data_IF_042192566712
#
_entry.id   IF_042192566712
#
_cell.length_a   1.000
_cell.length_b   1.000
_cell.length_c   1.000
_cell.angle_alpha   90.00
_cell.angle_beta   90.00
_cell.angle_gamma   90.00
#
_symmetry.space_group_name_H-M   'P 1'
#
loop_
_entity.id
_entity.type
_entity.pdbx_description
1 polymer ?
#
# COMPACT_ATOMS: atom_id res chain seq x y z
N UNK A 1 6.41 20.25 5.67
CA UNK A 1 5.18 19.44 6.08
C UNK A 1 4.35 19.95 7.37
N UNK A 2 3.03 20.33 6.99
CA UNK A 2 2.50 20.59 7.64
C UNK A 2 2.42 19.78 9.35
N UNK A 3 2.01 20.02 10.01
CA UNK A 3 1.62 19.44 11.78
C UNK A 3 0.20 18.83 11.37
N UNK A 4 -0.50 17.84 11.21
CA UNK A 4 -1.92 17.77 11.50
C UNK A 4 -1.98 17.69 12.84
N UNK A 5 -3.02 18.62 13.64
CA UNK A 5 -2.86 18.50 14.91
C UNK A 5 -3.64 17.30 15.32
N UNK A 6 -3.63 16.42 16.56
CA UNK A 6 -4.18 15.88 17.10
C UNK A 6 -5.79 16.07 17.43
N UNK A 7 -6.89 15.14 17.12
CA UNK A 7 -7.95 15.47 16.87
C UNK A 7 -8.45 15.85 15.99
N UNK A 8 -7.55 16.29 14.77
CA UNK A 8 -8.07 16.78 13.27
C UNK A 8 -8.47 15.80 12.73
N UNK A 9 -9.31 15.66 11.36
CA UNK A 9 -9.73 14.84 10.29
C UNK A 9 -8.97 15.50 9.15
N UNK A 10 -7.69 15.13 8.46
CA UNK A 10 -7.62 15.82 7.22
C UNK A 10 -7.14 14.76 5.98
N UNK A 11 -7.41 15.04 4.91
CA UNK A 11 -7.28 14.36 3.94
C UNK A 11 -6.50 15.02 2.45
N UNK A 12 -5.49 15.05 2.23
CA UNK A 12 -4.89 14.90 1.60
C UNK A 12 -4.07 14.16 0.48
N UNK A 13 -4.79 14.41 -1.34
CA UNK A 13 -4.31 13.77 -2.37
C UNK A 13 -3.09 13.60 -2.46
N UNK A 14 -2.41 12.69 -2.94
CA UNK A 14 -1.30 13.15 -3.45
C UNK A 14 -1.40 12.66 -4.84
N UNK A 15 -0.34 13.70 -5.77
CA UNK A 15 -0.12 13.92 -7.27
C UNK A 15 1.20 12.92 -7.51
N UNK A 16 0.74 12.30 -8.34
CA UNK A 16 1.80 11.55 -9.32
C UNK A 16 1.41 11.49 -10.74
N UNK A 17 2.31 12.12 -11.75
CA UNK A 17 2.27 12.50 -13.05
C UNK A 17 1.07 13.19 -13.51
N UNK A 18 0.44 14.44 -12.80
CA UNK A 18 -0.76 15.22 -12.53
C UNK A 18 -2.03 14.64 -11.96
N UNK A 19 -1.83 13.40 -12.26
CA UNK A 19 -2.65 12.34 -11.75
C UNK A 19 -2.79 11.95 -10.30
N UNK A 20 -4.00 11.89 -9.53
CA UNK A 20 -4.35 11.24 -7.90
C UNK A 20 -3.54 9.98 -7.76
N UNK A 21 -2.57 9.82 -7.19
CA UNK A 21 -2.18 8.90 -7.32
C UNK A 21 -2.57 7.30 -6.19
N UNK A 22 -2.95 8.81 -4.88
CA UNK A 22 -3.43 7.78 -3.57
C UNK A 22 -3.85 9.23 -2.45
N UNK A 23 -4.31 8.62 -1.46
CA UNK A 23 -4.79 9.75 -0.46
C UNK A 23 -4.08 9.33 1.05
N UNK A 24 -3.43 10.55 1.79
CA UNK A 24 -2.92 10.44 3.34
C UNK A 24 -4.55 11.19 3.55
N UNK A 25 -4.68 10.34 4.65
CA UNK A 25 -5.81 10.29 5.94
C UNK A 25 -4.81 10.80 6.92
N UNK A 26 -5.17 11.75 7.19
CA UNK A 26 -4.73 12.02 9.24
C UNK A 26 -6.38 11.99 9.75
N UNK A 27 -6.50 10.77 10.87
CA UNK A 27 -7.70 10.62 11.41
C UNK A 27 -7.33 10.40 12.78
N UNK A 28 -7.68 11.76 13.95
CA UNK A 28 -7.49 11.68 15.21
C UNK A 28 -5.83 11.12 15.65
N UNK A 29 -4.84 11.92 15.00
CA UNK A 29 -3.50 11.36 14.86
C UNK A 29 -3.20 10.23 14.73
N UNK A 30 -3.46 9.61 13.69
CA UNK A 30 -3.33 7.97 13.16
C UNK A 30 -3.29 8.86 11.39
N UNK A 31 -2.33 8.53 10.76
CA UNK A 31 -1.71 8.63 9.44
C UNK A 31 -2.10 7.30 8.47
N UNK A 32 -3.22 6.64 7.72
CA UNK A 32 -2.94 5.91 6.74
C UNK A 32 -2.75 5.92 5.40
N UNK A 33 -2.20 5.82 4.14
CA UNK A 33 -2.39 6.32 2.99
C UNK A 33 -2.93 4.74 2.25
N UNK A 34 -3.79 5.11 1.58
CA UNK A 34 -4.74 4.97 0.26
C UNK A 34 -4.32 5.30 -0.86
N UNK A 35 -3.58 4.07 -1.64
CA UNK A 35 -3.36 3.58 -3.25
C UNK A 35 -4.10 4.07 -3.71
N UNK A 36 -4.26 4.20 -4.77
CA UNK A 36 -5.85 4.45 -5.94
C UNK A 36 -5.69 3.84 -7.32
N UNK A 37 -4.24 3.51 -7.27
CA UNK A 37 -4.00 2.95 -8.98
C UNK A 37 -3.13 1.79 -8.94
N UNK A 38 -3.88 0.44 -9.53
CA UNK A 38 -3.20 -0.21 -9.99
C UNK A 38 -2.43 0.24 -11.01
N UNK A 39 -0.90 0.65 -10.63
CA UNK A 39 0.34 0.82 -11.61
C UNK A 39 1.53 1.80 -10.95
N UNK A 40 1.36 2.45 -9.80
CA UNK A 40 2.33 2.73 -9.04
C UNK A 40 2.67 2.15 -8.03
N UNK A 41 3.63 1.47 -8.02
CA UNK A 41 4.44 0.62 -7.21
C UNK A 41 4.35 1.22 -5.62
N UNK A 42 3.86 0.66 -4.40
CA UNK A 42 3.82 1.31 -2.78
C UNK A 42 5.55 2.04 -3.20
N UNK A 43 5.57 2.56 -2.25
CA UNK A 43 6.31 3.19 -1.97
C UNK A 43 7.47 2.09 -0.52
N UNK A 44 8.99 2.51 -0.72
CA UNK A 44 9.38 1.36 0.35
C UNK A 44 9.14 1.66 1.57
N UNK A 45 9.47 0.52 2.54
CA UNK A 45 8.81 0.50 3.82
C UNK A 45 9.93 1.42 4.68
N UNK A 46 11.18 1.57 4.15
CA UNK A 46 11.89 2.73 4.77
C UNK A 46 11.62 3.97 4.66
N UNK A 47 10.83 4.50 3.67
CA UNK A 47 10.52 5.63 2.91
C UNK A 47 9.23 6.13 4.13
N UNK A 48 8.75 5.16 4.55
CA UNK A 48 7.68 5.48 5.52
C UNK A 48 8.25 5.41 7.01
N UNK A 49 9.32 5.14 7.12
CA UNK A 49 10.08 5.17 8.44
C UNK A 49 10.38 3.91 8.91
N UNK A 50 10.32 2.64 8.55
CA UNK A 50 9.83 1.13 9.19
C UNK A 50 11.14 0.77 8.79
N UNK A 51 11.64 0.12 9.63
CA UNK A 51 12.66 -0.70 9.92
C UNK A 51 14.26 0.35 10.74
N UNK A 52 14.05 1.47 10.86
CA UNK A 52 14.45 2.80 11.78
C UNK A 52 14.97 2.23 12.82
N UNK A 53 14.05 1.36 13.54
CA UNK A 53 14.14 0.60 14.66
C UNK A 53 15.13 -0.81 14.42
N UNK A 54 15.72 -1.46 13.92
CA UNK A 54 16.42 -1.99 13.17
C UNK A 54 15.74 -3.70 13.77
N UNK A 55 14.29 -3.52 13.29
CA UNK A 55 13.31 -4.05 13.72
C UNK A 55 13.21 -5.47 12.57
N UNK A 56 13.17 -4.47 11.57
CA UNK A 56 12.74 -5.03 10.17
C UNK A 56 14.49 -5.30 9.61
N UNK A 57 14.75 -6.33 8.77
CA UNK A 57 16.03 -6.15 8.36
C UNK A 57 16.10 -5.43 7.41
N UNK A 58 17.06 -5.05 6.96
CA UNK A 58 17.42 -3.72 5.65
C UNK A 58 17.01 -3.69 4.05
N UNK A 59 17.13 -5.42 3.61
CA UNK A 59 16.77 -5.67 2.55
C UNK A 59 15.16 -5.94 2.46
N UNK A 60 14.62 -6.35 3.25
CA UNK A 60 13.08 -6.30 3.51
C UNK A 60 12.71 -4.68 3.21
N UNK A 61 13.10 -3.64 4.71
CA UNK A 61 13.02 -2.34 4.48
C UNK A 61 12.96 -1.49 3.45
N UNK A 62 13.99 -1.70 2.91
CA UNK A 62 13.96 -1.16 1.01
C UNK A 62 14.24 -1.79 -0.13
N UNK A 63 12.86 -2.83 -0.27
CA UNK A 63 12.58 -3.39 -1.06
C UNK A 63 11.44 -2.94 -1.67
N UNK A 64 11.49 -2.81 -3.28
CA UNK A 64 10.25 -2.48 -4.15
C UNK A 64 9.19 -3.41 -3.71
N UNK A 65 8.56 -2.88 -3.22
CA UNK A 65 7.21 -3.60 -3.35
C UNK A 65 6.43 -3.80 -4.43
N UNK A 66 6.34 -4.77 -5.29
CA UNK A 66 5.24 -5.17 -5.95
C UNK A 66 3.84 -5.93 -5.65
N UNK A 67 3.09 -5.01 -6.61
CA UNK A 67 1.43 -5.42 -6.42
C UNK A 67 1.05 -7.02 -7.38
N UNK A 68 0.42 -7.38 -6.75
CA UNK A 68 0.00 -8.70 -7.54
C UNK A 68 0.95 -9.65 -8.42
N UNK A 69 2.03 -10.11 -7.55
CA UNK A 69 3.01 -10.63 -8.43
C UNK A 69 2.50 -12.33 -8.53
N UNK A 70 2.68 -12.68 -9.77
CA UNK A 70 1.67 -14.00 -10.17
C UNK A 70 3.08 -14.80 -9.72
N UNK A 71 4.15 -15.07 -9.78
CA UNK A 71 5.26 -15.57 -9.02
C UNK A 71 6.25 -15.59 -8.10
N UNK A 72 5.87 -16.27 -7.17
CA UNK A 72 7.31 -15.76 -6.10
C UNK A 72 8.45 -17.51 -5.43
N UNK A 73 9.47 -16.91 -6.04
CA UNK A 73 10.54 -17.86 -5.69
C UNK A 73 10.99 -17.91 -4.86
N UNK A 74 11.14 -18.81 -4.11
CA UNK A 74 11.60 -18.92 -2.51
C UNK A 74 13.21 -20.35 -2.72
N UNK A 75 13.48 -20.66 -2.03
CA UNK A 75 15.22 -21.19 -1.93
C UNK A 75 14.90 -21.73 -0.59
N UNK A 76 14.60 -23.30 -0.71
CA UNK A 76 15.57 -24.04 0.73
C UNK A 76 16.65 -24.06 1.41
N UNK A 77 16.92 -24.13 2.25
CA UNK A 77 18.09 -24.64 3.02
C UNK A 77 18.94 -25.41 2.01
N UNK A 78 19.09 -26.29 1.24
CA UNK A 78 19.46 -27.66 0.42
C UNK A 78 19.55 -25.93 -1.06
N UNK A 79 19.50 -25.12 -1.25
CA UNK A 79 19.20 -24.26 -2.43
C UNK A 79 18.32 -24.62 -3.28
N UNK A 80 17.36 -25.76 -2.84
CA UNK A 80 16.29 -26.59 -4.06
C UNK A 80 15.54 -25.09 -4.20
N UNK A 81 15.02 -24.95 -5.49
CA UNK A 81 14.22 -23.94 -6.01
C UNK A 81 12.60 -24.08 -5.67
N UNK A 82 11.46 -23.26 -5.26
CA UNK A 82 10.39 -23.83 -5.24
C UNK A 82 9.41 -22.23 -6.02
N UNK A 83 8.63 -22.72 -6.81
CA UNK A 83 8.31 -21.45 -7.35
C UNK A 83 6.75 -21.63 -6.65
N UNK A 84 6.27 -20.17 -6.21
CA UNK A 84 4.62 -20.65 -6.02
C UNK A 84 4.40 -19.98 -6.83
N UNK A 85 3.17 -20.30 -7.08
CA UNK A 85 2.16 -19.16 -8.47
C UNK A 85 0.94 -18.78 -7.49
N UNK A 86 0.22 -17.40 -7.51
CA UNK A 86 -0.50 -16.92 -6.92
C UNK A 86 -1.68 -16.44 -8.35
N UNK A 87 -2.64 -16.84 -8.51
CA UNK A 87 -3.93 -17.00 -8.97
C UNK A 87 -5.05 -15.67 -8.51
N UNK A 88 -4.42 -14.71 -9.45
CA UNK A 88 -5.32 -12.77 -8.87
C UNK A 88 -6.76 -12.85 -9.47
N UNK A 89 -8.02 -13.63 -8.83
CA UNK A 89 -9.44 -13.35 -9.31
C UNK A 89 -9.26 -11.48 -9.36
N UNK A 90 -9.79 -11.12 -10.59
CA UNK A 90 -10.22 -10.20 -10.77
C UNK A 90 -11.58 -9.48 -10.28
N UNK A 91 -11.79 -8.58 -9.36
CA UNK A 91 -12.60 -8.18 -8.53
C UNK A 91 -12.67 -6.96 -9.19
N UNK A 92 -14.00 -6.21 -8.78
CA UNK A 92 -13.87 -4.99 -8.87
C UNK A 92 -13.79 -4.13 -7.59
N UNK A 93 -12.38 -3.17 -8.20
CA UNK A 93 -12.35 -2.04 -7.40
C UNK A 93 -13.24 -1.57 -6.22
N UNK A 94 -14.73 -1.80 -6.82
CA UNK A 94 -15.77 -0.81 -6.10
C UNK A 94 -16.72 -2.56 -5.62
N UNK A 95 -16.75 -2.53 -4.13
CA UNK A 95 -17.74 -2.90 -3.66
C UNK A 95 -19.06 -3.11 -4.19
N UNK A 96 -19.87 -4.51 -4.47
CA UNK A 96 -21.35 -4.15 -4.74
C UNK A 96 -22.37 -3.86 -4.02
N UNK A 97 -21.74 -3.91 -2.56
CA UNK A 97 -22.89 -3.81 -1.59
C UNK A 97 -23.60 -2.55 -1.78
N UNK A 98 -24.63 -2.38 -2.21
CA UNK A 98 -25.18 -0.78 -2.12
C UNK A 98 -25.13 -0.22 -0.38
N UNK A 99 -24.95 -0.52 0.79
CA UNK A 99 -24.11 -0.14 1.80
C UNK A 99 -23.48 1.10 2.05
N UNK A 100 -22.43 0.50 0.99
CA UNK A 100 -21.31 1.16 0.77
C UNK A 100 -21.65 2.26 0.05
N UNK A 101 -22.66 2.28 -1.25
CA UNK A 101 -22.55 3.60 -2.16
C UNK A 101 -23.55 4.49 -1.95
N UNK A 102 -23.32 5.62 -2.09
CA UNK A 102 -24.29 7.27 -1.88
C UNK A 102 -25.86 6.41 -2.53
N UNK A 103 -26.45 6.95 -1.83
CA UNK A 103 -27.84 6.98 -2.16
C UNK A 103 -28.18 7.72 -3.24
N UNK A 104 -29.07 7.10 -4.19
CA UNK A 104 -29.39 7.55 -5.40
C UNK A 104 -30.65 8.77 -5.30
N UNK A 105 -30.16 9.91 -5.32
CA UNK A 105 -31.15 10.98 -5.28
C UNK A 105 -32.40 10.87 -6.26
#
# INVERSE_FOLDING_TARGET
>A
MEKFRVGSICITPIHQDQKIGGFIFHIRGFDFFLSLYPGHAPPKLDTLGIGKDKKVAKHIASALPIYRKEVITAFRQNQERIDVEFEWKSQPAVSSDLRYHVPIE
#
